data_IF_164623923231
#
_entry.id   IF_164623923231
#
_cell.length_a   1.000
_cell.length_b   1.000
_cell.length_c   1.000
_cell.angle_alpha   90.00
_cell.angle_beta   90.00
_cell.angle_gamma   90.00
#
_symmetry.space_group_name_H-M   'P 1'
#
loop_
_entity.id
_entity.type
_entity.pdbx_description
1 polymer ?
#
# COMPACT_ATOMS: atom_id res chain seq x y z
N UNK A 1 34.78 -11.64 -27.23
CA UNK A 1 34.77 -11.40 -25.10
C UNK A 1 34.70 -9.79 -24.95
N UNK A 2 33.43 -9.41 -25.04
CA UNK A 2 33.37 -7.94 -25.01
C UNK A 2 32.72 -7.94 -23.27
N UNK A 3 34.11 -7.50 -22.61
CA UNK A 3 33.46 -6.94 -21.20
C UNK A 3 33.02 -5.68 -21.33
N UNK A 4 31.62 -5.55 -21.06
CA UNK A 4 30.84 -4.40 -20.69
C UNK A 4 31.13 -4.01 -18.88
N UNK A 5 31.92 -2.71 -18.54
CA UNK A 5 31.56 -2.42 -16.81
C UNK A 5 30.38 -2.85 -16.22
N UNK A 6 30.26 -2.80 -15.23
CA UNK A 6 29.38 -3.06 -14.18
C UNK A 6 29.03 -1.47 -14.11
N UNK A 7 27.57 -1.27 -14.53
CA UNK A 7 26.92 0.27 -14.22
C UNK A 7 26.86 0.54 -12.40
N UNK A 8 27.37 1.04 -11.97
CA UNK A 8 27.43 1.41 -10.58
C UNK A 8 26.38 2.57 -11.32
N UNK A 9 25.14 2.58 -10.26
CA UNK A 9 24.25 3.54 -10.12
C UNK A 9 24.52 4.45 -8.79
N UNK A 10 25.97 5.66 -9.18
CA UNK A 10 25.62 6.31 -7.35
C UNK A 10 24.70 7.58 -7.42
N UNK A 11 23.74 6.63 -6.04
CA UNK A 11 22.58 7.43 -6.32
C UNK A 11 23.12 8.07 -5.26
N UNK A 12 23.14 9.87 -5.63
CA UNK A 12 23.66 11.12 -4.92
C UNK A 12 22.42 11.62 -3.82
N UNK A 13 22.61 10.76 -2.83
CA UNK A 13 21.50 11.06 -1.53
C UNK A 13 22.15 12.27 -1.21
N UNK A 14 21.97 13.58 -1.47
CA UNK A 14 22.14 14.58 -1.19
C UNK A 14 20.72 14.72 0.21
N UNK A 15 21.49 15.41 1.27
CA UNK A 15 21.18 15.27 2.34
C UNK A 15 19.45 15.58 2.50
N UNK A 16 18.49 15.26 2.19
CA UNK A 16 17.22 16.47 2.66
C UNK A 16 17.04 16.80 4.00
N UNK A 17 17.66 17.74 4.14
CA UNK A 17 17.37 18.72 5.80
C UNK A 17 15.92 18.74 5.49
N UNK A 18 15.59 18.12 7.26
CA UNK A 18 13.97 17.85 7.48
C UNK A 18 14.37 19.34 7.66
N UNK A 19 13.73 20.26 6.83
CA UNK A 19 13.10 21.61 6.60
C UNK A 19 11.98 21.49 7.12
N UNK A 20 11.22 22.50 8.40
CA UNK A 20 9.96 22.45 8.69
C UNK A 20 8.83 21.76 7.91
N UNK A 21 8.63 20.63 8.22
CA UNK A 21 7.10 19.83 7.55
C UNK A 21 6.07 21.29 7.97
N UNK A 22 5.46 21.96 6.81
CA UNK A 22 4.24 22.75 7.44
C UNK A 22 2.75 21.52 7.75
N UNK A 23 2.38 21.69 9.06
CA UNK A 23 1.21 20.88 9.01
C UNK A 23 0.01 21.88 8.47
N UNK A 24 -0.65 20.97 8.08
CA UNK A 24 -2.41 21.99 7.78
C UNK A 24 -3.27 21.70 8.32
N UNK A 25 -4.31 22.49 8.40
CA UNK A 25 -5.29 22.04 9.38
C UNK A 25 -5.94 20.76 8.37
N UNK A 26 -6.50 19.71 9.00
CA UNK A 26 -7.06 18.32 8.23
C UNK A 26 -8.34 18.20 7.64
N UNK A 27 -9.19 19.04 7.96
CA UNK A 27 -10.27 19.88 7.81
C UNK A 27 -10.46 20.55 6.42
N UNK A 28 -9.61 21.36 5.90
CA UNK A 28 -9.48 22.20 4.34
C UNK A 28 -9.01 21.78 3.56
N UNK A 29 -9.85 21.97 2.36
CA UNK A 29 -9.79 21.40 0.81
C UNK A 29 -8.11 21.70 0.59
N UNK A 30 -7.28 21.15 0.06
CA UNK A 30 -6.10 21.19 -0.65
C UNK A 30 -6.36 22.23 -2.00
N UNK A 31 -5.83 23.29 -1.38
CA UNK A 31 -5.82 24.34 -3.10
C UNK A 31 -5.14 23.32 -3.81
N UNK A 32 -5.57 23.68 -5.30
CA UNK A 32 -4.66 22.96 -6.50
C UNK A 32 -3.07 23.60 -6.38
N UNK A 33 -2.03 22.86 -6.46
CA UNK A 33 -0.64 23.20 -6.37
C UNK A 33 0.13 22.87 -5.20
N UNK A 34 0.15 22.23 -3.94
CA UNK A 34 1.06 22.26 -3.04
C UNK A 34 0.53 21.04 -2.19
N UNK A 35 1.00 19.81 -2.84
CA UNK A 35 0.63 18.56 -1.66
C UNK A 35 1.15 18.41 -0.47
N UNK A 36 0.09 18.58 0.88
CA UNK A 36 1.60 18.44 1.96
C UNK A 36 1.16 16.82 2.77
N UNK A 37 1.69 16.73 3.34
CA UNK A 37 1.05 15.39 3.83
C UNK A 37 0.22 15.55 5.67
N UNK A 38 -0.91 15.23 5.59
CA UNK A 38 -1.93 15.73 6.30
C UNK A 38 -1.11 15.16 8.23
N UNK A 39 -1.72 16.16 9.28
CA UNK A 39 -1.82 15.40 10.18
C UNK A 39 -1.65 13.97 10.67
N UNK A 40 -0.60 13.35 11.66
CA UNK A 40 -0.57 12.34 12.09
C UNK A 40 -0.93 11.14 10.79
N UNK A 41 -0.22 11.78 9.96
CA UNK A 41 -0.02 10.51 8.38
C UNK A 41 0.98 9.30 8.89
N UNK A 42 1.66 10.14 9.63
CA UNK A 42 2.70 9.03 10.26
C UNK A 42 2.69 7.95 10.89
N UNK A 43 1.34 8.04 11.39
CA UNK A 43 0.77 6.59 12.27
C UNK A 43 -0.08 5.89 11.74
N UNK A 44 -0.27 6.02 10.62
CA UNK A 44 -1.12 5.01 9.40
C UNK A 44 -0.23 3.84 9.30
N UNK A 45 -0.46 3.01 9.50
CA UNK A 45 1.02 1.94 8.74
C UNK A 45 0.36 1.48 7.42
N UNK A 46 -0.87 1.33 6.88
CA UNK A 46 -1.45 1.05 5.82
C UNK A 46 -1.43 2.04 4.83
N UNK A 47 -0.34 1.86 3.42
CA UNK A 47 -0.47 3.23 2.47
C UNK A 47 -1.42 2.90 1.42
N UNK A 48 -2.29 2.06 1.50
CA UNK A 48 -3.51 2.91 0.85
C UNK A 48 -4.77 3.43 1.81
N UNK A 49 -4.73 3.20 2.74
CA UNK A 49 -5.43 4.26 3.93
C UNK A 49 -5.14 5.48 4.30
N UNK A 50 -3.69 5.38 3.68
CA UNK A 50 -2.73 6.75 4.38
C UNK A 50 -2.76 7.22 2.90
N UNK A 51 -2.83 6.75 2.03
CA UNK A 51 -3.18 7.41 0.74
C UNK A 51 -4.63 7.98 0.42
N UNK A 52 -5.91 7.60 0.64
CA UNK A 52 -6.98 8.15 1.11
C UNK A 52 -6.97 9.23 2.16
N UNK A 53 -6.15 9.05 2.84
CA UNK A 53 -6.36 9.88 4.10
C UNK A 53 -5.92 11.29 3.45
N UNK A 54 -4.42 11.30 2.98
CA UNK A 54 -3.69 12.21 2.52
C UNK A 54 -4.64 13.27 1.32
N UNK A 55 -5.03 12.28 0.00
CA UNK A 55 -6.05 12.98 -0.47
C UNK A 55 -7.35 13.44 -0.20
N UNK A 56 -7.57 13.41 0.67
CA UNK A 56 -8.95 14.17 1.24
C UNK A 56 -10.08 13.23 1.52
N UNK A 57 -9.81 12.10 0.56
CA UNK A 57 -11.16 10.84 0.52
C UNK A 57 -11.49 10.15 1.87
N UNK A 58 -10.82 9.84 2.29
CA UNK A 58 -10.67 8.95 4.29
C UNK A 58 -10.51 10.24 5.20
N UNK A 59 -11.53 11.02 5.78
CA UNK A 59 -11.68 11.82 6.67
C UNK A 59 -12.33 11.18 8.28
N UNK A 60 -11.31 11.11 9.39
CA UNK A 60 -11.59 10.36 10.59
C UNK A 60 -12.01 11.90 11.21
N UNK A 61 -12.23 11.72 12.24
CA UNK A 61 -12.59 12.43 13.44
C UNK A 61 -11.33 13.47 14.07
N UNK A 62 -11.52 14.43 15.21
CA UNK A 62 -10.56 14.84 15.78
C UNK A 62 -9.98 13.52 16.28
N UNK A 63 -10.43 12.71 17.03
CA UNK A 63 -9.48 11.88 17.72
C UNK A 63 -9.05 10.67 17.23
N UNK A 64 -9.31 10.63 15.26
CA UNK A 64 -9.04 9.95 14.53
C UNK A 64 -10.13 8.97 14.27
N UNK A 65 -11.18 8.88 14.38
CA UNK A 65 -12.37 7.80 14.10
C UNK A 65 -13.00 8.15 12.69
N UNK A 66 -13.08 6.98 11.66
CA UNK A 66 -13.79 6.67 10.78
C UNK A 66 -14.87 5.73 10.62
N UNK A 67 -15.89 5.95 10.65
CA UNK A 67 -17.30 5.48 10.29
C UNK A 67 -16.84 4.14 9.47
N UNK A 68 -17.46 3.26 9.58
CA UNK A 68 -16.85 1.92 8.41
C UNK A 68 -18.00 2.15 7.32
N UNK A 69 -19.24 2.96 7.54
CA UNK A 69 -19.83 3.57 6.39
C UNK A 69 -19.07 4.23 5.47
N UNK A 70 -18.36 5.35 6.06
CA UNK A 70 -17.83 6.23 5.40
C UNK A 70 -15.71 5.27 4.65
N UNK A 71 -15.85 4.58 5.21
CA UNK A 71 -15.35 3.34 4.51
C UNK A 71 -15.72 3.13 3.35
N UNK A 72 -16.60 1.99 3.47
CA UNK A 72 -17.47 1.94 2.33
C UNK A 72 -17.52 2.37 1.54
N UNK A 73 -18.15 4.02 1.90
CA UNK A 73 -17.99 4.44 0.45
C UNK A 73 -17.03 5.19 -0.10
N UNK A 74 -15.48 5.44 0.37
CA UNK A 74 -13.79 5.18 0.12
C UNK A 74 -13.96 4.43 -1.03
N UNK A 75 -14.15 3.20 -0.36
CA UNK A 75 -13.68 2.15 -0.92
C UNK A 75 -14.48 1.62 -2.37
N UNK A 76 -15.85 1.45 -2.17
CA UNK A 76 -16.67 2.07 -3.47
C UNK A 76 -16.51 2.72 -4.40
N UNK A 77 -15.47 4.10 -3.52
CA UNK A 77 -15.27 5.50 -5.20
C UNK A 77 -14.01 5.05 -5.49
N UNK A 78 -13.61 4.09 -5.67
CA UNK A 78 -12.26 3.59 -6.34
C UNK A 78 -12.14 2.30 -6.74
N UNK A 79 -13.39 1.66 -7.07
CA UNK A 79 -13.89 0.27 -7.76
C UNK A 79 -13.80 -0.69 -7.18
N UNK A 80 -13.76 -0.64 -5.64
CA UNK A 80 -14.28 -1.97 -5.09
C UNK A 80 -15.43 -2.68 -5.05
N UNK A 81 -15.27 -4.04 -5.22
CA UNK A 81 -17.02 -4.46 -5.33
C UNK A 81 -17.38 -4.37 -3.82
N UNK A 82 -18.75 -5.13 -3.50
CA UNK A 82 -19.62 -4.60 -2.33
C UNK A 82 -19.08 -5.48 -1.46
N UNK A 83 -18.55 -7.27 -2.33
CA UNK A 83 -18.10 -8.31 -1.29
C UNK A 83 -16.85 -8.30 -1.04
N UNK A 84 -16.11 -7.33 -1.54
CA UNK A 84 -15.10 -7.63 -1.16
C UNK A 84 -14.95 -6.59 0.05
N UNK A 85 -15.88 -4.85 -0.16
CA UNK A 85 -15.40 -4.24 0.86
C UNK A 85 -16.31 -4.59 1.95
N UNK A 86 -17.60 -5.47 2.05
CA UNK A 86 -18.08 -5.99 3.10
C UNK A 86 -16.79 -6.86 4.08
N UNK A 87 -16.05 -7.28 3.83
CA UNK A 87 -15.07 -8.07 4.30
C UNK A 87 -13.84 -6.84 4.59
N UNK A 88 -13.51 -6.17 3.86
CA UNK A 88 -12.45 -5.02 4.63
C UNK A 88 -13.72 -4.52 5.68
N UNK A 89 -14.74 -3.76 5.62
CA UNK A 89 -15.46 -2.78 6.46
C UNK A 89 -15.23 -3.73 7.84
N UNK A 90 -15.92 -4.96 7.57
CA UNK A 90 -16.15 -5.78 8.69
C UNK A 90 -14.98 -6.28 9.58
N UNK A 91 -13.76 -6.19 8.83
CA UNK A 91 -12.68 -5.64 9.30
C UNK A 91 -12.02 -4.46 10.39
N UNK A 92 -12.39 -3.71 10.10
CA UNK A 92 -12.09 -1.97 10.66
C UNK A 92 -13.43 -2.38 11.72
N UNK A 93 -14.37 -2.70 11.88
CA UNK A 93 -15.05 -2.92 13.09
C UNK A 93 -14.55 -3.47 13.96
N UNK A 94 -13.64 -4.17 13.67
CA UNK A 94 -12.97 -5.11 15.02
C UNK A 94 -11.71 -4.80 15.73
N UNK A 95 -11.31 -3.48 15.37
CA UNK A 95 -10.15 -2.75 15.79
C UNK A 95 -10.30 -2.03 17.11
N UNK A 96 -11.41 -1.99 17.56
CA UNK A 96 -11.55 -0.78 18.69
C UNK A 96 -13.14 -1.07 19.25
N UNK A 97 -13.09 -0.64 20.25
CA UNK A 97 -14.56 -0.65 21.16
C UNK A 97 -15.31 0.15 20.64
N UNK A 98 -15.22 1.19 19.33
CA UNK A 98 -16.86 1.99 19.10
C UNK A 98 -17.27 0.95 17.81
N UNK A 99 -18.43 0.65 18.06
CA UNK A 99 -19.02 -0.24 16.75
C UNK A 99 -19.34 0.68 15.88
N UNK A 100 -18.82 -0.07 14.37
CA UNK A 100 -19.33 0.79 13.41
C UNK A 100 -18.28 1.22 13.28
N UNK A 101 -16.73 1.57 13.84
CA UNK A 101 -15.57 2.99 13.83
C UNK A 101 -14.50 1.97 13.52
N UNK A 102 -12.97 2.77 13.31
CA UNK A 102 -12.30 2.36 13.09
C UNK A 102 -11.23 3.75 13.97
N UNK A 103 -10.35 3.72 14.31
CA UNK A 103 -9.66 4.81 14.91
C UNK A 103 -8.25 4.64 13.92
N UNK A 104 -8.14 5.26 12.55
CA UNK A 104 -7.57 5.27 11.62
C UNK A 104 -5.52 5.47 11.86
N UNK A 105 -5.63 5.96 13.20
CA UNK A 105 -3.89 6.70 13.82
C UNK A 105 -4.00 5.49 14.86
N UNK A 106 -4.64 4.32 15.44
CA UNK A 106 -4.47 3.79 16.30
C UNK A 106 -4.63 1.94 15.76
N UNK A 107 -4.53 1.95 14.20
CA UNK A 107 -4.18 0.83 13.78
C UNK A 107 -3.20 -0.16 14.08
N UNK A 108 -2.36 0.06 14.83
CA UNK A 108 -1.12 -0.68 14.83
C UNK A 108 -1.51 -1.61 16.26
N UNK A 109 -1.13 -3.10 16.31
CA UNK A 109 -1.44 -3.89 17.50
C UNK A 109 -3.12 -3.70 17.75
N UNK A 110 -4.04 -3.15 16.37
CA UNK A 110 -5.37 -3.97 16.37
C UNK A 110 -5.34 -5.19 15.52
N UNK A 111 -6.61 -5.71 15.52
CA UNK A 111 -6.74 -6.90 14.87
C UNK A 111 -6.81 -6.91 13.64
N UNK A 112 -6.35 -5.49 12.97
CA UNK A 112 -6.04 -5.34 11.55
C UNK A 112 -4.64 -5.72 11.59
N UNK A 113 -3.83 -5.47 12.44
CA UNK A 113 -2.37 -5.39 12.32
C UNK A 113 -1.89 -7.04 12.03
N UNK A 114 -0.77 -7.47 11.42
CA UNK A 114 -0.30 -8.58 11.15
C UNK A 114 1.03 -9.08 11.14
N UNK A 115 1.43 -10.03 11.14
CA UNK A 115 2.36 -10.56 11.01
C UNK A 115 2.49 -10.80 9.60
N UNK A 116 4.47 -10.72 9.19
CA UNK A 116 4.58 -10.78 7.77
C UNK A 116 4.53 -9.11 7.37
N UNK A 117 4.49 -8.35 7.10
CA UNK A 117 4.46 -7.42 7.07
C UNK A 117 5.71 -6.87 7.18
N UNK A 118 5.95 -6.51 5.91
CA UNK A 118 7.16 -5.15 5.12
C UNK A 118 8.32 -4.77 6.40
N UNK A 119 7.40 -4.06 7.28
CA UNK A 119 8.04 -3.10 8.42
C UNK A 119 8.18 -2.02 7.85
N UNK A 120 7.82 -1.80 6.76
CA UNK A 120 8.02 -0.12 6.20
C UNK A 120 7.84 0.91 6.71
N UNK A 121 6.48 0.78 7.82
CA UNK A 121 5.85 2.40 8.26
C UNK A 121 5.54 1.82 9.77
N UNK A 122 6.54 0.64 10.52
CA UNK A 122 6.37 -0.19 11.70
C UNK A 122 6.96 1.27 12.70
N UNK A 123 6.51 1.87 13.74
CA UNK A 123 6.71 2.80 14.51
C UNK A 123 6.91 4.44 13.40
N UNK A 124 7.93 3.99 12.70
CA UNK A 124 8.41 5.36 11.85
C UNK A 124 8.28 4.94 10.08
N UNK A 125 8.02 5.87 9.50
CA UNK A 125 8.15 5.28 7.82
C UNK A 125 9.44 5.81 7.62
N UNK A 126 10.24 4.20 6.90
CA UNK A 126 11.66 3.99 6.69
C UNK A 126 12.06 3.87 5.05
N UNK A 127 12.41 4.75 4.46
CA UNK A 127 12.78 4.45 2.79
C UNK A 127 13.29 3.54 2.73
N UNK A 128 14.63 3.61 3.75
CA UNK A 128 16.00 2.07 3.63
C UNK A 128 14.77 1.04 3.72
N UNK A 129 14.50 1.17 4.33
CA UNK A 129 13.31 -0.61 4.48
C UNK A 129 12.45 -0.87 3.20
N UNK A 130 12.12 0.80 2.77
CA UNK A 130 11.15 0.37 1.42
C UNK A 130 11.80 -0.17 0.29
N UNK A 131 13.55 0.15 0.59
CA UNK A 131 13.91 0.18 -1.25
C UNK A 131 14.48 -1.52 -0.88
N UNK A 132 14.83 -1.68 0.24
CA UNK A 132 15.52 -2.84 0.57
C UNK A 132 14.71 -4.14 0.87
N UNK A 133 13.45 -4.16 0.96
CA UNK A 133 12.28 -4.84 1.30
C UNK A 133 11.48 -5.08 0.31
N UNK A 134 11.31 -4.32 -0.47
CA UNK A 134 10.01 -4.18 -1.99
C UNK A 134 10.67 -3.68 -2.73
N UNK A 135 11.20 -2.54 -2.98
CA UNK A 135 11.22 -1.58 -4.46
C UNK A 135 12.83 -2.61 -5.08
N UNK A 136 13.95 -3.37 -4.26
CA UNK A 136 14.86 -4.15 -4.66
C UNK A 136 14.00 -5.37 -5.84
N UNK A 137 12.81 -5.83 -5.75
CA UNK A 137 12.30 -6.67 -6.33
C UNK A 137 11.81 -5.41 -8.13
N UNK A 138 11.50 -4.43 -7.80
CA UNK A 138 11.24 -4.53 -9.37
C UNK A 138 12.15 -4.51 -10.39
N UNK A 139 11.36 -4.43 -11.36
CA UNK A 139 12.07 -4.91 -13.02
C UNK A 139 12.38 -4.24 -13.76
N UNK A 140 13.26 -3.04 -14.09
CA UNK A 140 13.18 -2.11 -15.37
C UNK A 140 12.22 -0.69 -14.85
N UNK A 141 12.27 -0.43 -13.34
CA UNK A 141 11.60 0.74 -12.96
C UNK A 141 10.05 0.39 -12.35
N UNK A 142 9.24 -0.98 -12.57
CA UNK A 142 8.08 -1.26 -12.14
C UNK A 142 7.91 -2.73 -11.59
N UNK A 143 6.59 -2.31 -10.40
CA UNK A 143 6.42 -3.87 -9.85
C UNK A 143 5.34 -4.19 -10.06
N UNK A 144 5.23 -5.61 -10.64
CA UNK A 144 3.81 -6.22 -11.27
C UNK A 144 3.58 -7.34 -10.07
N UNK A 145 2.31 -7.89 -9.76
CA UNK A 145 1.99 -8.56 -9.12
C UNK A 145 2.94 -9.34 -8.38
N UNK A 146 3.97 -10.38 -9.10
CA UNK A 146 5.25 -11.61 -8.91
C UNK A 146 6.00 -10.22 -8.02
N UNK A 147 6.38 -9.55 -8.02
CA UNK A 147 7.53 -8.24 -7.45
C UNK A 147 6.67 -7.75 -5.93
N UNK A 148 5.32 -8.07 -5.98
CA UNK A 148 4.63 -8.19 -4.73
C UNK A 148 5.17 -9.38 -4.06
N UNK A 149 4.99 -10.64 -5.23
CA UNK A 149 4.92 -11.86 -4.61
C UNK A 149 6.37 -11.85 -3.48
N UNK A 150 7.18 -11.70 -4.14
CA UNK A 150 8.42 -12.15 -3.87
C UNK A 150 9.18 -11.32 -2.68
N UNK A 151 8.41 -10.04 -2.66
CA UNK A 151 8.42 -9.39 -1.31
C UNK A 151 7.89 -9.79 -0.29
N UNK A 152 6.72 -10.01 -0.38
CA UNK A 152 5.84 -10.60 0.50
C UNK A 152 6.34 -12.04 1.31
N UNK A 153 6.88 -12.87 0.03
CA UNK A 153 7.68 -14.27 0.53
C UNK A 153 9.10 -13.52 1.54
N UNK A 154 9.79 -12.77 0.89
CA UNK A 154 11.30 -12.34 2.21
C UNK A 154 10.83 -11.95 3.35
N UNK A 155 8.90 -10.85 3.05
CA UNK A 155 9.06 -10.93 5.02
C UNK A 155 8.30 -11.49 5.61
N UNK A 156 7.73 -12.81 4.76
CA UNK A 156 7.47 -13.99 5.87
C UNK A 156 8.75 -14.44 5.94
N UNK A 157 10.10 -14.77 5.07
CA UNK A 157 11.17 -14.87 6.12
C UNK A 157 11.79 -14.55 7.32
N UNK A 158 11.32 -13.21 7.25
CA UNK A 158 11.54 -12.56 8.42
C UNK A 158 10.50 -12.16 9.68
N UNK A 159 9.55 -12.52 9.31
CA UNK A 159 8.25 -12.44 10.71
C UNK A 159 7.99 -13.46 10.09
N UNK A 160 7.60 -14.67 10.24
CA UNK A 160 7.13 -16.23 9.87
C UNK A 160 6.09 -16.00 10.53
N UNK A 161 4.79 -16.03 9.28
CA UNK A 161 3.11 -16.39 9.55
C UNK A 161 2.69 -16.50 8.65
N UNK A 162 2.22 -17.85 8.55
CA UNK A 162 1.72 -18.39 7.54
C UNK A 162 -0.13 -17.32 6.94
N UNK A 163 -0.54 -17.10 7.88
CA UNK A 163 -1.84 -16.21 8.13
C UNK A 163 -1.28 -14.91 8.03
N UNK A 164 -0.27 -14.27 8.12
CA UNK A 164 0.27 -12.75 7.64
C UNK A 164 0.53 -12.64 6.62
N UNK A 165 1.37 -13.64 5.79
CA UNK A 165 2.12 -13.40 4.86
C UNK A 165 0.92 -13.60 3.37
N UNK A 166 -0.02 -14.32 3.65
CA UNK A 166 -1.56 -14.53 3.10
C UNK A 166 -2.28 -13.03 2.91
N UNK A 167 -2.29 -12.71 4.24
CA UNK A 167 -2.74 -10.84 4.34
C UNK A 167 -1.98 -10.18 3.46
N UNK A 168 -0.79 -10.16 3.49
CA UNK A 168 -0.25 -9.23 2.93
C UNK A 168 -0.05 -9.36 1.25
N UNK A 169 -0.39 -10.74 1.12
CA UNK A 169 -0.04 -10.82 -0.57
C UNK A 169 -1.46 -10.32 -0.76
N UNK A 170 -2.57 -10.41 -0.37
CA UNK A 170 -3.65 -9.62 -0.86
C UNK A 170 -4.42 -8.41 -0.26
N UNK A 171 -2.48 -8.01 0.71
CA UNK A 171 -3.07 -6.21 0.71
C UNK A 171 -2.11 -5.64 -0.82
N UNK A 172 -1.07 -5.84 -1.22
CA UNK A 172 -0.42 -5.77 -2.34
C UNK A 172 -1.32 -6.11 -3.58
N UNK A 173 -1.92 -7.01 -3.58
CA UNK A 173 -2.93 -7.15 -4.96
C UNK A 173 -3.56 -6.20 -4.85
N UNK A 174 -4.50 -5.96 -3.56
CA UNK A 174 -5.23 -4.82 -3.35
C UNK A 174 -4.84 -3.43 -4.06
N UNK A 175 -3.66 -3.47 -3.30
CA UNK A 175 -3.08 -2.02 -3.71
C UNK A 175 -2.80 -2.06 -5.24
N UNK A 176 -2.46 -3.05 -5.83
CA UNK A 176 -1.66 -2.75 -7.41
C UNK A 176 -3.27 -3.08 -8.30
N UNK A 177 -4.33 -3.64 -7.88
CA UNK A 177 -5.80 -3.48 -8.49
C UNK A 177 -6.28 -2.04 -8.27
N UNK A 178 -6.04 -1.37 -6.67
CA UNK A 178 -6.89 0.15 -7.15
C UNK A 178 -5.34 0.74 -7.58
N UNK A 179 -4.44 1.08 -7.36
CA UNK A 179 -3.25 1.93 -7.56
C UNK A 179 -2.87 1.70 -9.41
N UNK A 180 -2.69 0.68 -9.37
CA UNK A 180 -1.36 0.24 -11.00
C UNK A 180 -1.94 0.88 -11.97
N UNK A 181 -1.59 0.71 -12.89
CA UNK A 181 -1.65 1.25 -14.93
C UNK A 181 -1.72 0.10 -15.44
N UNK A 182 -2.34 0.22 -16.45
CA UNK A 182 -2.35 -0.94 -17.45
C UNK A 182 -0.79 -1.08 -18.53
N UNK A 183 -0.32 -2.08 -18.40
CA UNK A 183 1.03 -1.89 -19.22
C UNK A 183 0.77 -2.22 -20.99
N UNK A 184 1.19 -2.20 -21.79
CA UNK A 184 0.96 -2.60 -23.32
C UNK A 184 0.33 -4.45 -23.41
N UNK A 185 0.74 -4.82 -22.53
CA UNK A 185 0.27 -6.38 -22.65
C UNK A 185 -0.77 -6.65 -21.99
N UNK A 186 -1.48 -5.64 -21.24
CA UNK A 186 -2.95 -5.41 -20.01
C UNK A 186 -2.32 -6.28 -18.61
N UNK A 187 -1.14 -6.21 -18.62
CA UNK A 187 -0.91 -6.36 -16.53
C UNK A 187 -1.10 -5.35 -16.07
N UNK A 188 -0.96 -5.00 -14.97
CA UNK A 188 -1.11 -4.06 -14.03
C UNK A 188 0.55 -3.97 -13.29
N UNK A 189 0.83 -2.74 -13.43
CA UNK A 189 1.63 -2.41 -12.64
C UNK A 189 1.99 -0.98 -11.87
N UNK A 190 2.92 -0.99 -10.83
CA UNK A 190 3.16 0.29 -10.36
C UNK A 190 4.78 0.73 -10.78
N UNK A 191 5.07 1.90 -10.94
CA UNK A 191 6.29 2.64 -11.11
C UNK A 191 7.12 2.37 -9.86
N UNK A 192 8.40 2.70 -9.46
CA UNK A 192 8.86 2.28 -8.01
C UNK A 192 8.77 3.98 -7.16
N UNK A 193 8.55 5.09 -8.45
CA UNK A 193 8.07 6.15 -7.65
C UNK A 193 6.91 6.04 -7.45
N UNK A 194 6.13 5.70 -8.12
CA UNK A 194 4.41 4.94 -7.63
C UNK A 194 4.26 4.72 -6.18
N UNK A 195 5.35 3.44 -5.85
CA UNK A 195 5.19 2.59 -4.50
C UNK A 195 6.14 3.26 -3.52
N UNK A 196 7.22 4.26 -3.73
CA UNK A 196 7.37 5.69 -3.17
C UNK A 196 6.80 6.47 -2.43
N UNK A 197 5.83 7.24 -3.24
CA UNK A 197 4.53 7.65 -3.89
C UNK A 197 3.43 7.34 -2.46
N UNK A 198 2.61 5.70 -2.64
CA UNK A 198 2.36 5.49 -1.68
C UNK A 198 2.77 5.22 -0.71
N UNK A 199 4.09 4.44 -0.41
CA UNK A 199 4.16 4.68 0.80
C UNK A 199 4.75 5.70 1.81
N UNK A 200 5.58 6.06 1.43
CA UNK A 200 6.09 7.12 2.38
C UNK A 200 5.35 8.41 2.43
N UNK A 201 4.78 8.88 1.34
CA UNK A 201 4.16 10.09 1.29
C UNK A 201 2.43 9.83 1.03
N UNK A 202 2.09 8.94 0.80
CA UNK A 202 0.60 8.66 0.55
C UNK A 202 0.06 9.39 -0.57
N UNK A 203 0.84 9.71 -1.92
CA UNK A 203 0.32 9.87 -2.88
C UNK A 203 -0.16 9.32 -3.69
N UNK A 204 -1.54 9.53 -4.78
CA UNK A 204 -1.68 8.65 -5.72
C UNK A 204 -0.62 9.22 -6.55
N UNK A 205 -0.67 8.09 -7.81
CA UNK A 205 0.12 7.80 -9.33
C UNK A 205 -0.29 9.26 -9.58
N UNK A 206 0.30 9.82 -10.53
CA UNK A 206 0.33 11.62 -10.90
C UNK A 206 -0.82 11.32 -11.73
N UNK A 207 -1.15 10.19 -12.51
CA UNK A 207 -2.47 9.75 -13.48
C UNK A 207 -3.00 8.84 -13.30
N UNK A 208 -3.35 8.74 -11.81
CA UNK A 208 -4.33 8.27 -11.22
C UNK A 208 -5.78 8.20 -11.84
N UNK A 209 -6.16 7.37 -11.81
CA UNK A 209 -7.97 7.29 -11.53
C UNK A 209 -8.47 6.42 -11.09
N UNK A 210 -10.05 6.56 -10.02
CA UNK A 210 -10.64 5.85 -9.53
C UNK A 210 -11.05 4.62 -10.52
N UNK A 211 -11.06 3.15 -10.15
CA UNK A 211 -11.96 2.74 -11.12
C UNK A 211 -13.34 2.51 -11.27
N UNK A 212 -14.36 2.02 -12.77
CA UNK A 212 -15.30 1.98 -12.73
C UNK A 212 -15.79 1.13 -11.53
N UNK A 213 -17.19 1.37 -11.01
CA UNK A 213 -17.90 1.06 -9.65
C UNK A 213 -17.79 -0.95 -9.70
N UNK A 214 -17.13 -1.41 -8.87
CA UNK A 214 -17.13 -2.98 -8.65
C UNK A 214 -15.95 -3.92 -9.78
N UNK A 215 -14.66 -3.39 -10.61
CA UNK A 215 -14.06 -3.11 -11.19
C UNK A 215 -13.16 -4.49 -10.66
N UNK A 216 -12.88 -3.83 -9.63
CA UNK A 216 -11.91 -5.15 -8.06
C UNK A 216 -12.78 -5.69 -7.01
N UNK A 217 -13.00 -7.01 -7.67
CA UNK A 217 -14.09 -8.01 -7.43
C UNK A 217 -13.04 -9.38 -6.38
N UNK A 218 -13.68 -9.87 -5.51
CA UNK A 218 -12.77 -10.99 -5.49
C UNK A 218 -11.61 -11.50 -5.79
N UNK A 219 -12.57 -11.87 -6.91
CA UNK A 219 -11.82 -13.13 -8.81
C UNK A 219 -10.60 -12.15 -8.83
N UNK A 220 -9.97 -11.04 -9.29
CA UNK A 220 -8.61 -10.44 -9.12
C UNK A 220 -8.20 -10.44 -8.62
N UNK A 221 -8.83 -9.67 -6.75
CA UNK A 221 -7.95 -10.13 -5.81
C UNK A 221 -7.07 -11.66 -5.53
N UNK A 222 -7.73 -12.63 -5.78
CA UNK A 222 -7.86 -14.40 -6.09
C UNK A 222 -6.81 -14.72 -6.91
N UNK A 223 -7.11 -14.05 -7.88
CA UNK A 223 -6.21 -14.16 -9.31
C UNK A 223 -4.88 -14.12 -9.08
N UNK A 224 -4.59 -12.81 -8.15
CA UNK A 224 -3.18 -12.51 -7.86
C UNK A 224 -2.51 -13.24 -6.87
N UNK A 225 -3.61 -13.44 -5.36
CA UNK A 225 -2.75 -14.65 -4.51
C UNK A 225 -2.45 -16.08 -5.53
N UNK A 226 -3.44 -16.54 -6.21
CA UNK A 226 -3.32 -17.81 -6.99
C UNK A 226 -1.88 -17.57 -7.82
N UNK A 227 -1.38 -16.85 -8.59
CA UNK A 227 -0.05 -16.82 -9.12
C UNK A 227 1.05 -16.37 -8.34
N UNK A 228 0.88 -15.35 -6.83
CA UNK A 228 1.60 -15.73 -5.97
C UNK A 228 2.14 -17.10 -5.51
N UNK A 229 1.07 -17.60 -5.49
CA UNK A 229 0.87 -19.07 -4.54
C UNK A 229 1.83 -20.33 -5.70
N UNK A 230 1.34 -19.96 -6.98
CA UNK A 230 2.21 -20.84 -8.03
C UNK A 230 3.45 -20.59 -7.99
N UNK A 231 4.05 -19.29 -8.14
CA UNK A 231 5.12 -19.21 -8.40
C UNK A 231 6.22 -19.20 -7.37
N UNK A 232 5.93 -19.42 -5.60
CA UNK A 232 6.02 -19.94 -4.44
C UNK A 232 6.32 -21.39 -4.43
N UNK A 233 5.16 -22.26 -5.15
CA UNK A 233 5.61 -23.17 -5.14
C UNK A 233 6.95 -24.02 -6.39
N UNK A 234 7.11 -23.06 -7.47
CA UNK A 234 8.02 -23.25 -8.53
C UNK A 234 9.27 -22.91 -7.69
N UNK A 235 9.38 -21.59 -6.68
CA UNK A 235 10.98 -21.75 -6.34
C UNK A 235 11.42 -22.79 -5.35
N UNK A 236 10.61 -23.32 -5.09
CA UNK A 236 10.51 -24.54 -3.73
C UNK A 236 11.03 -25.61 -4.41
N UNK A 237 10.73 -25.79 -5.24
CA UNK A 237 10.79 -27.24 -6.25
C UNK A 237 12.06 -26.54 -7.08
N UNK A 238 13.15 -25.50 -7.07
CA UNK A 238 14.39 -25.48 -7.43
C UNK A 238 14.70 -25.25 -8.81
N UNK A 239 13.19 -24.90 -9.80
CA UNK A 239 13.58 -24.24 -11.04
C UNK A 239 13.24 -22.67 -10.83
#
# INVERSE_FOLDING_TARGET
>A
MTDSPPITLEWNMSKRETTGRKTIDSSAPIADGEWCMRPNAEKIPCPALLSFYNNGRLKPDKDGNVTTGHLDDVLASVGVSKMVRRVLVKGADKTDEIPQSFNLFELRGSSLDHSGSTGIRDQRVSPEKLESSLLRFSESGRMYVEHFAAAANQAQSQDPGFKGTMIQTVEFTALLEVFGRLDESKRRYLTVEDVRGLWIDGKYPKDWQPRPANDIGVGSVMAGVAVMAVKRLWKSIGF
#
